data_IF_446266576033
#
_entry.id   IF_446266576033
#
_cell.length_a   1.000
_cell.length_b   1.000
_cell.length_c   1.000
_cell.angle_alpha   90.00
_cell.angle_beta   90.00
_cell.angle_gamma   90.00
#
_symmetry.space_group_name_H-M   'P 1'
#
loop_
_entity.id
_entity.type
_entity.pdbx_description
1 polymer ?
#
# COMPACT_ATOMS: atom_id res chain seq x y z
N UNK A 1 0.01 -2.26 0.79
CA UNK A 1 -1.05 -2.87 1.65
C UNK A 1 -1.90 -4.21 1.35
N UNK A 2 -1.75 -5.00 2.28
CA UNK A 2 -2.31 -6.51 2.27
C UNK A 2 -2.38 -7.33 3.38
N UNK A 3 -2.67 -8.29 3.85
CA UNK A 3 -2.56 -9.17 4.81
C UNK A 3 -2.81 -11.16 4.33
N UNK A 4 -2.08 -11.69 4.97
CA UNK A 4 -0.14 -11.17 5.64
C UNK A 4 0.03 -10.29 4.49
N UNK A 5 1.22 -9.66 5.33
CA UNK A 5 2.06 -9.11 4.16
C UNK A 5 3.67 -8.95 4.46
N UNK A 6 3.98 -9.34 6.06
CA UNK A 6 5.69 -9.17 6.88
C UNK A 6 6.62 -9.56 5.14
N UNK A 7 6.11 -10.35 4.89
CA UNK A 7 7.39 -11.09 3.86
C UNK A 7 7.45 -10.83 2.76
N UNK A 8 6.72 -9.56 2.69
CA UNK A 8 6.69 -8.80 1.04
C UNK A 8 8.45 -8.24 0.81
N UNK A 9 9.06 -7.96 -0.42
CA UNK A 9 10.22 -7.65 -0.82
C UNK A 9 9.99 -6.19 -1.09
N UNK A 10 9.00 -5.86 -0.97
CA UNK A 10 8.62 -4.60 -1.74
C UNK A 10 9.56 -3.21 -0.99
N UNK A 11 9.47 -3.18 0.13
CA UNK A 11 9.89 -2.53 0.96
C UNK A 11 11.49 -2.33 1.01
N UNK A 12 11.94 -3.12 1.03
CA UNK A 12 13.50 -3.62 0.80
C UNK A 12 13.82 -3.01 -0.84
N UNK A 13 12.95 -3.39 -1.99
CA UNK A 13 13.15 -3.05 -3.13
C UNK A 13 12.73 -1.76 -3.28
N UNK A 14 11.92 -1.18 -3.16
CA UNK A 14 11.68 0.04 -3.04
C UNK A 14 12.25 1.55 -2.35
N UNK A 15 12.98 1.01 -1.50
CA UNK A 15 14.02 1.71 -0.19
C UNK A 15 15.11 1.73 -1.40
N UNK A 16 15.96 0.54 -1.82
CA UNK A 16 17.03 0.42 -2.70
C UNK A 16 16.76 1.21 -3.76
N UNK A 17 15.62 1.45 -4.46
CA UNK A 17 15.46 2.51 -5.53
C UNK A 17 15.25 3.89 -5.36
N UNK A 18 14.75 4.29 -4.35
CA UNK A 18 14.47 5.98 -3.76
C UNK A 18 16.13 6.26 -3.11
N UNK A 19 17.07 5.50 -2.75
CA UNK A 19 18.28 5.51 -2.36
C UNK A 19 19.19 5.70 -3.96
N UNK A 20 18.99 5.06 -4.63
CA UNK A 20 19.74 4.99 -5.88
C UNK A 20 19.67 6.16 -6.40
N UNK A 21 17.73 6.40 -6.81
CA UNK A 21 17.79 7.80 -6.99
C UNK A 21 17.97 9.00 -6.49
N UNK A 22 18.20 8.91 -5.03
CA UNK A 22 18.31 10.26 -4.19
C UNK A 22 17.15 10.56 -4.03
N UNK A 23 16.11 10.62 -4.01
CA UNK A 23 14.48 10.71 -3.87
C UNK A 23 14.25 10.45 -1.89
N UNK A 24 13.78 11.34 -1.90
CA UNK A 24 13.43 11.75 -0.26
C UNK A 24 11.55 10.58 0.17
N UNK A 25 11.53 9.57 -0.93
CA UNK A 25 10.16 9.01 -0.46
C UNK A 25 10.37 7.85 0.63
N UNK A 26 9.27 7.32 1.11
CA UNK A 26 9.46 5.99 2.17
C UNK A 26 8.36 5.11 1.36
N UNK A 27 8.63 4.07 1.61
CA UNK A 27 7.84 2.69 1.58
C UNK A 27 7.62 1.76 2.41
N UNK A 28 6.33 1.49 2.73
CA UNK A 28 6.19 1.15 4.20
C UNK A 28 4.99 -0.27 3.46
N UNK A 29 5.45 -1.51 4.47
CA UNK A 29 4.40 -2.83 3.83
C UNK A 29 2.68 -2.48 5.26
N UNK A 30 2.01 -1.86 4.56
CA UNK A 30 0.89 -1.92 5.87
C UNK A 30 0.08 -3.35 5.69
N UNK A 31 -0.25 -3.95 6.72
CA UNK A 31 -1.14 -5.19 7.57
C UNK A 31 -2.38 -4.89 7.73
N UNK A 32 -3.14 -4.89 6.85
CA UNK A 32 -4.73 -4.45 6.81
C UNK A 32 -5.47 -5.94 6.88
N UNK A 33 -5.80 -6.80 8.17
CA UNK A 33 -7.14 -7.43 8.06
C UNK A 33 -8.03 -6.92 7.25
N UNK A 34 -9.02 -8.18 6.26
CA UNK A 34 -9.56 -7.89 5.65
C UNK A 34 -10.89 -7.52 6.43
N UNK A 35 -11.11 -7.50 7.84
CA UNK A 35 -12.28 -7.26 8.50
C UNK A 35 -12.08 -5.51 8.91
N UNK A 36 -10.78 -4.94 8.62
CA UNK A 36 -10.72 -3.28 8.48
C UNK A 36 -10.53 -2.60 7.56
N UNK A 37 -10.64 -3.32 6.40
CA UNK A 37 -10.49 -3.16 5.13
C UNK A 37 -11.37 -1.84 4.82
N UNK A 38 -12.61 -2.05 5.30
CA UNK A 38 -13.55 -0.58 5.10
C UNK A 38 -13.32 0.68 5.77
N UNK A 39 -12.33 0.49 6.35
CA UNK A 39 -11.49 1.82 6.78
C UNK A 39 -10.43 2.26 5.73
N UNK A 40 -10.24 1.99 4.48
CA UNK A 40 -8.66 2.07 3.74
C UNK A 40 -8.74 3.63 3.36
N UNK A 41 -10.18 4.08 2.80
CA UNK A 41 -9.95 5.34 3.14
C UNK A 41 -9.37 6.32 4.46
N UNK A 42 -9.71 6.02 5.47
CA UNK A 42 -9.10 6.76 6.45
C UNK A 42 -7.72 6.64 6.82
N UNK A 43 -7.41 5.37 6.78
CA UNK A 43 -6.07 4.99 6.65
C UNK A 43 -4.98 5.72 5.75
N UNK A 44 -5.85 5.60 4.24
CA UNK A 44 -4.98 6.45 3.29
C UNK A 44 -4.92 7.49 3.57
N UNK A 45 -5.98 8.33 4.18
CA UNK A 45 -5.57 10.17 4.36
C UNK A 45 -4.84 10.13 5.68
N UNK A 46 -5.24 9.71 6.67
CA UNK A 46 -4.15 9.89 7.96
C UNK A 46 -2.70 9.52 7.40
N UNK A 47 -2.18 8.79 6.68
CA UNK A 47 -1.10 8.62 6.51
C UNK A 47 -0.71 8.93 5.24
N UNK A 48 -1.65 10.19 4.53
CA UNK A 48 -1.29 11.01 3.65
C UNK A 48 -0.28 10.38 2.23
N UNK A 49 -0.82 9.46 1.65
CA UNK A 49 0.14 8.22 1.27
C UNK A 49 0.33 8.87 -0.59
N UNK A 50 0.85 9.22 -0.88
CA UNK A 50 0.79 9.81 -2.61
C UNK A 50 0.48 8.65 -3.45
N UNK A 51 0.51 7.03 -3.00
CA UNK A 51 0.32 6.43 -3.95
C UNK A 51 0.90 4.48 -2.98
N UNK A 52 0.23 3.90 -3.64
CA UNK A 52 0.59 2.72 -2.81
C UNK A 52 0.05 1.25 -4.03
N UNK A 53 0.68 0.04 -3.31
CA UNK A 53 0.68 -1.32 -4.19
C UNK A 53 -0.56 -2.21 -3.27
N UNK A 54 -1.57 -2.86 -3.71
CA UNK A 54 -2.34 -3.62 -3.43
C UNK A 54 -2.16 -5.07 -3.29
N UNK A 55 -2.21 -5.94 -3.04
CA UNK A 55 -2.16 -7.41 -2.72
C UNK A 55 -3.37 -8.10 -2.26
N UNK A 56 -2.91 -9.56 -2.37
CA UNK A 56 -3.88 -10.33 -1.06
C UNK A 56 -3.85 -10.07 -0.48
N UNK A 57 -5.30 -10.34 0.33
CA UNK A 57 -6.56 -10.57 -0.49
C UNK A 57 -7.32 -9.34 -1.19
N UNK A 58 -6.88 -8.10 -1.16
CA UNK A 58 -7.35 -6.96 -1.36
C UNK A 58 -7.75 -6.59 -2.88
N UNK A 59 -7.11 -7.12 -3.43
CA UNK A 59 -7.21 -6.52 -5.24
C UNK A 59 -8.56 -6.62 -5.70
N UNK A 60 -9.53 -7.21 -5.13
CA UNK A 60 -10.94 -6.99 -5.70
C UNK A 60 -11.70 -6.20 -4.68
N UNK A 61 -11.22 -6.13 -3.35
CA UNK A 61 -11.85 -5.26 -2.52
C UNK A 61 -11.22 -3.78 -2.54
N UNK A 62 -10.49 -3.17 -3.27
CA UNK A 62 -10.41 -2.02 -3.24
C UNK A 62 -10.68 -1.34 -4.37
N UNK A 63 -11.63 -2.15 -5.19
CA UNK A 63 -12.19 -1.31 -6.47
C UNK A 63 -13.10 -0.47 -6.62
N UNK A 64 -14.54 -0.73 -5.03
CA UNK A 64 -15.48 0.46 -5.06
C UNK A 64 -14.82 1.70 -4.15
N UNK A 65 -13.48 1.82 -3.71
CA UNK A 65 -12.85 2.79 -3.32
C UNK A 65 -11.82 3.62 -4.40
N UNK A 66 -12.03 2.94 -5.31
CA UNK A 66 -11.11 3.58 -6.45
C UNK A 66 -12.01 4.49 -7.36
N UNK A 67 -11.81 5.74 -8.24
CA UNK A 67 -12.38 6.84 -8.94
C UNK A 67 -12.20 5.76 -10.70
N UNK A 68 -11.40 5.92 -10.86
CA UNK A 68 -11.45 4.99 -12.32
C UNK A 68 -10.33 3.65 -12.20
N UNK A 69 -10.72 3.43 -12.97
CA UNK A 69 -9.47 1.82 -13.44
C UNK A 69 -9.53 1.92 -14.73
N UNK A 70 -7.97 1.72 -15.26
CA UNK A 70 -7.16 1.97 -16.50
C UNK A 70 -7.73 0.17 -17.32
#
# INVERSE_FOLDING_TARGET
IGHPIDHSLSPIMHDANFKALKRDDTYEALNIPPKHFHLIKEIINEKQLDGFNITIPHKENIIPYLDEID
#
